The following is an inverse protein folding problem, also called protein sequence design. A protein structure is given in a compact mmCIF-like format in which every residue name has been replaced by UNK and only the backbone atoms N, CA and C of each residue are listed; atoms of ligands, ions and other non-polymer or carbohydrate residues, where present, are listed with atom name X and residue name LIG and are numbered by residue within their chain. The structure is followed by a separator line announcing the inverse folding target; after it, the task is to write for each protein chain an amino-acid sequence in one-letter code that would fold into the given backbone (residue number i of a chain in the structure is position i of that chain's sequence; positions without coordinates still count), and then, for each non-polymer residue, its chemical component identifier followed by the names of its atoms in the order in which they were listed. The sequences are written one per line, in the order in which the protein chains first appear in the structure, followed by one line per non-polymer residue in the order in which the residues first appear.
data_IF_167472710646
#
_entry.id   IF_167472710646
#
_cell.length_a   1.000
_cell.length_b   1.000
_cell.length_c   1.000
_cell.angle_alpha   90.00
_cell.angle_beta   90.00
_cell.angle_gamma   90.00
#
_symmetry.space_group_name_H-M   'P 1'
#
loop_
_entity.id
_entity.type
_entity.pdbx_description
1 polymer ?
#
# COMPACT_ATOMS: atom_id res chain seq x y z
N UNK A 1 -12.50 15.76 17.43
CA UNK A 1 -12.12 14.73 17.17
C UNK A 1 -11.86 14.95 15.99
N UNK A 2 -11.06 16.20 14.98
CA UNK A 2 -10.90 15.87 13.88
C UNK A 2 -10.50 14.34 13.52
N UNK A 3 -11.23 13.37 12.99
CA UNK A 3 -10.36 12.11 13.09
C UNK A 3 -9.71 12.41 11.89
N UNK A 4 -8.65 11.26 11.60
CA UNK A 4 -7.76 11.00 10.27
C UNK A 4 -8.23 10.51 9.02
N UNK A 5 -9.31 11.14 8.73
CA UNK A 5 -10.37 10.78 7.61
C UNK A 5 -9.47 10.55 6.28
N UNK A 6 -8.86 11.55 6.13
CA UNK A 6 -8.34 11.83 4.57
C UNK A 6 -6.87 10.89 4.04
N UNK A 7 -6.45 10.68 5.74
CA UNK A 7 -5.15 9.48 5.84
C UNK A 7 -5.92 8.25 5.36
N UNK A 8 -7.01 7.97 6.33
CA UNK A 8 -7.68 6.59 6.03
C UNK A 8 -8.44 6.60 4.85
N UNK A 9 -9.30 7.54 4.22
CA UNK A 9 -9.71 7.57 2.60
C UNK A 9 -8.78 7.21 1.68
N UNK A 10 -7.76 7.83 1.72
CA UNK A 10 -6.51 7.67 1.10
C UNK A 10 -5.54 6.27 0.84
N UNK A 11 -5.72 5.86 1.86
CA UNK A 11 -4.77 4.72 2.27
C UNK A 11 -5.40 3.27 2.02
N UNK A 12 -6.88 3.63 2.30
CA UNK A 12 -8.18 2.65 1.76
C UNK A 12 -8.24 2.49 0.42
N UNK A 13 -8.74 3.75 0.00
CA UNK A 13 -8.36 3.38 -1.71
C UNK A 13 -7.85 2.81 -2.53
N UNK A 14 -6.17 2.97 -1.82
CA UNK A 14 -4.99 2.57 -2.80
C UNK A 14 -4.58 1.33 -2.09
N UNK A 15 -5.57 0.49 -0.90
CA UNK A 15 -5.61 -0.86 -1.03
C UNK A 15 -6.33 -1.47 -1.39
N UNK A 16 -7.59 -1.01 -1.95
CA UNK A 16 -8.99 -1.45 -2.08
C UNK A 16 -8.52 -2.25 -3.83
N UNK A 17 -7.82 -0.58 -4.70
CA UNK A 17 -7.52 -0.62 -5.95
C UNK A 17 -6.31 -1.98 -6.18
N UNK A 18 -5.28 -1.64 -4.93
CA UNK A 18 -4.13 -2.17 -5.10
C UNK A 18 -4.53 -3.85 -5.27
N UNK A 19 -5.57 -4.26 -4.07
CA UNK A 19 -6.06 -5.58 -3.84
C UNK A 19 -6.53 -6.46 -5.38
N UNK A 20 -7.02 -5.23 -5.86
CA UNK A 20 -8.26 -5.79 -6.96
C UNK A 20 -7.20 -6.01 -8.65
N UNK A 21 -6.12 -5.02 -8.31
CA UNK A 21 -5.25 -5.39 -9.37
C UNK A 21 -4.31 -6.77 -9.17
N UNK A 22 -3.68 -6.51 -7.74
CA UNK A 22 -2.82 -7.91 -7.43
C UNK A 22 -3.26 -8.83 -7.66
N UNK A 23 -5.10 -9.17 -7.08
CA UNK A 23 -5.86 -10.27 -7.45
C UNK A 23 -5.53 -10.59 -9.07
N UNK A 24 -6.19 -10.03 -9.73
CA UNK A 24 -6.09 -9.97 -11.10
C UNK A 24 -4.74 -10.52 -11.67
N UNK A 25 -3.77 -10.04 -11.53
CA UNK A 25 -2.50 -10.33 -11.61
C UNK A 25 -2.34 -12.04 -11.22
N UNK A 26 -2.45 -12.50 -9.84
CA UNK A 26 -2.31 -13.74 -9.29
C UNK A 26 -3.18 -14.30 -10.09
N UNK A 27 -4.51 -14.34 -10.60
CA UNK A 27 -5.36 -15.54 -11.73
C UNK A 27 -4.37 -15.30 -12.82
N UNK A 28 -4.01 -14.47 -13.51
CA UNK A 28 -3.01 -14.28 -14.78
C UNK A 28 -2.57 -15.29 -14.74
N UNK A 29 -1.40 -15.15 -13.92
CA UNK A 29 0.10 -15.67 -13.48
C UNK A 29 -0.20 -16.98 -12.76
N UNK A 30 -1.31 -17.74 -12.20
CA UNK A 30 -1.80 -19.08 -12.04
C UNK A 30 -2.16 -19.43 -13.44
N UNK A 31 -3.23 -18.92 -14.02
CA UNK A 31 -3.44 -19.45 -15.50
C UNK A 31 -2.21 -19.93 -16.80
N UNK A 32 -1.40 -18.94 -16.64
CA UNK A 32 -0.09 -19.00 -17.64
C UNK A 32 0.77 -20.32 -16.65
N UNK A 33 1.40 -20.02 -15.65
CA UNK A 33 1.73 -21.69 -15.07
C UNK A 33 0.68 -22.71 -15.29
N UNK A 34 -0.46 -23.02 -15.04
CA UNK A 34 -1.18 -24.37 -15.31
C UNK A 34 -0.69 -24.38 -16.75
N UNK A 35 -0.66 -23.41 -17.71
CA UNK A 35 -1.11 -23.78 -19.12
C UNK A 35 0.56 -24.74 -19.78
N UNK A 36 1.87 -23.26 -19.23
CA UNK A 36 2.69 -23.65 -19.89
C UNK A 36 4.02 -24.42 -19.54
N UNK A 37 3.19 -25.33 -17.75
CA UNK A 37 4.37 -25.92 -16.56
C UNK A 37 6.00 -25.09 -16.93
N UNK A 38 5.35 -24.00 -16.85
CA UNK A 38 6.70 -23.34 -16.41
C UNK A 38 6.92 -22.66 -15.22
N UNK A 39 7.91 -23.15 -14.63
CA UNK A 39 8.69 -22.73 -13.38
C UNK A 39 7.92 -21.68 -12.78
N UNK A 40 8.35 -22.09 -11.18
CA UNK A 40 7.53 -21.50 -10.54
C UNK A 40 7.74 -20.00 -9.91
N UNK A 41 8.99 -19.73 -10.63
CA UNK A 41 9.33 -18.15 -9.74
C UNK A 41 8.67 -16.96 -10.15
N UNK A 42 8.05 -16.79 -10.98
CA UNK A 42 6.73 -16.07 -11.52
C UNK A 42 5.55 -15.40 -10.80
N UNK A 43 5.35 -16.48 -10.02
CA UNK A 43 3.98 -16.75 -9.26
C UNK A 43 4.24 -15.61 -7.45
N UNK A 44 5.67 -16.24 -6.90
CA UNK A 44 6.28 -15.38 -6.11
C UNK A 44 6.18 -14.13 -5.93
N UNK A 45 6.19 -13.51 -7.19
CA UNK A 45 6.50 -11.90 -6.72
C UNK A 45 5.15 -11.44 -6.53
N UNK A 46 3.81 -11.77 -7.69
CA UNK A 46 2.63 -11.39 -7.21
C UNK A 46 2.15 -11.89 -5.80
N UNK A 47 2.43 -13.05 -5.32
CA UNK A 47 1.80 -13.57 -4.63
C UNK A 47 2.68 -12.30 -3.08
N UNK A 48 3.71 -11.99 -3.43
CA UNK A 48 4.12 -11.15 -1.99
C UNK A 48 3.70 -9.59 -2.01
N UNK A 49 3.52 -9.25 -3.35
CA UNK A 49 2.70 -8.02 -3.49
C UNK A 49 1.63 -8.33 -3.05
N UNK A 50 0.66 -9.09 -2.97
CA UNK A 50 -0.37 -9.47 -2.81
C UNK A 50 -0.61 -9.05 -1.11
N UNK A 51 0.38 -9.92 -0.57
CA UNK A 51 0.19 -10.01 1.01
C UNK A 51 0.68 -8.72 1.40
N UNK A 52 1.80 -7.64 1.01
CA UNK A 52 1.74 -6.36 1.18
C UNK A 52 0.05 -5.84 1.11
N UNK A 53 -0.23 -5.65 0.00
CA UNK A 53 -1.47 -5.18 -0.31
C UNK A 53 -2.71 -5.17 1.09
N UNK A 54 -2.33 -6.55 1.58
CA UNK A 54 -3.74 -6.81 2.26
C UNK A 54 -3.45 -6.21 3.89
N UNK A 55 -1.73 -6.28 4.13
CA UNK A 55 -0.99 -5.39 4.90
C UNK A 55 -1.55 -4.10 4.78
N UNK A 56 -1.11 -3.23 4.10
CA UNK A 56 -1.56 -2.12 3.55
C UNK A 56 -2.91 -1.73 4.44
N UNK A 57 -4.13 -2.81 3.84
CA UNK A 57 -5.67 -2.92 4.48
C UNK A 57 -5.68 -2.51 6.02
N UNK A 58 -4.88 -3.26 6.75
CA UNK A 58 -4.69 -3.55 8.09
C UNK A 58 -4.47 -2.19 8.81
N UNK A 59 -3.43 -2.03 8.06
CA UNK A 59 -2.50 -1.01 8.23
C UNK A 59 -3.40 0.66 8.33
N UNK A 60 -4.48 0.73 7.24
CA UNK A 60 -5.32 1.74 7.19
C UNK A 60 -6.08 1.68 7.92
N UNK A 61 -6.82 0.43 8.34
CA UNK A 61 -7.61 0.13 9.47
C UNK A 61 -7.09 0.65 10.99
N UNK A 62 -5.70 0.50 11.31
CA UNK A 62 -5.51 0.86 12.29
C UNK A 62 -4.49 2.23 12.42
N UNK A 63 -5.08 2.99 11.35
CA UNK A 63 -4.57 4.61 11.00
C UNK A 63 -5.31 5.82 12.38
N UNK A 64 -6.05 5.59 13.32
CA UNK A 64 -6.64 5.84 13.93
C UNK A 64 -5.76 5.33 15.17
N UNK A 65 -5.18 4.26 15.56
CA UNK A 65 -4.55 3.96 16.73
C UNK A 65 -3.20 4.10 16.74
N UNK A 66 -2.53 4.21 15.56
CA UNK A 66 -1.68 4.38 15.41
C UNK A 66 -0.63 5.49 15.49
N UNK A 67 0.68 5.84 16.02
CA UNK A 67 1.57 6.93 16.06
C UNK A 67 1.98 7.55 14.62
N UNK A 68 1.56 9.08 14.22
CA UNK A 68 1.76 9.70 13.23
C UNK A 68 2.71 9.73 12.19
N UNK A 69 4.18 9.50 12.76
CA UNK A 69 5.65 9.17 12.28
C UNK A 69 5.83 7.81 11.98
N UNK A 70 4.72 6.38 13.14
CA UNK A 70 5.17 5.06 12.21
C UNK A 70 4.04 4.78 11.06
N UNK A 71 3.11 5.44 11.49
CA UNK A 71 2.49 5.13 10.76
C UNK A 71 2.53 5.51 8.54
N UNK A 72 2.95 6.97 8.68
CA UNK A 72 3.95 7.52 7.79
C UNK A 72 4.69 7.37 6.91
N UNK A 73 5.69 6.59 7.61
CA UNK A 73 6.72 6.01 7.70
C UNK A 73 6.93 4.45 6.54
N UNK A 74 5.56 3.88 7.58
CA UNK A 74 5.23 2.53 7.01
C UNK A 74 4.31 2.81 5.95
N UNK A 75 3.81 3.40 5.62
CA UNK A 75 2.40 3.63 4.45
C UNK A 75 3.84 4.12 3.18
N UNK A 76 5.02 5.07 3.32
CA UNK A 76 5.53 5.52 2.21
C UNK A 76 6.58 3.96 1.90
N UNK A 77 6.99 3.19 2.73
CA UNK A 77 7.97 1.65 2.44
C UNK A 77 7.16 0.96 1.68
N UNK A 78 5.89 0.72 1.97
CA UNK A 78 4.95 -0.08 1.70
C UNK A 78 4.60 0.64 -0.08
N UNK A 79 4.53 1.71 -0.34
CA UNK A 79 4.59 2.62 -1.65
C UNK A 79 6.36 2.45 -2.24
N UNK A 80 7.34 2.25 -1.80
CA UNK A 80 7.91 2.25 -2.75
C UNK A 80 8.11 0.72 -3.23
N UNK A 81 8.33 -0.23 -1.87
CA UNK A 81 8.33 -1.37 -2.20
C UNK A 81 7.25 -1.96 -3.83
N UNK A 82 5.88 -1.51 -3.28
CA UNK A 82 5.34 -1.73 -4.39
C UNK A 82 5.98 -1.27 -5.87
N UNK A 83 6.36 -0.15 -5.96
CA UNK A 83 6.94 0.72 -7.02
C UNK A 83 8.20 0.39 -7.72
N UNK A 84 8.86 -0.08 -6.64
CA UNK A 84 10.17 -1.20 -7.48
C UNK A 84 10.00 -2.70 -7.36
N UNK A 85 9.03 -3.28 -7.09
CA UNK A 85 8.64 -4.30 -7.42
C UNK A 85 7.38 -4.74 -8.07
N UNK A 86 6.90 -3.73 -8.40
CA UNK A 86 6.04 -4.04 -9.41
C UNK A 86 6.20 -3.39 -10.78
N UNK A 87 6.30 -4.09 -12.03
CA UNK A 87 6.04 -3.78 -13.67
C UNK A 87 4.70 -3.24 -13.72
N UNK A 88 5.33 -1.67 -14.05
CA UNK A 88 4.66 -0.72 -14.25
C UNK A 88 2.78 -0.46 -13.91
N UNK A 89 1.83 -1.27 -13.52
CA UNK A 89 0.61 -1.45 -13.27
C UNK A 89 -0.02 -0.98 -11.68
N UNK A 90 0.97 -1.15 -10.86
CA UNK A 90 0.47 -0.71 -9.63
C UNK A 90 1.01 0.65 -8.80
N UNK A 91 1.38 1.44 -10.17
CA UNK A 91 1.85 2.81 -9.94
C UNK A 91 0.63 3.33 -9.23
N UNK A 92 -0.37 3.57 -9.41
CA UNK A 92 -1.92 3.88 -8.81
C UNK A 92 -1.69 3.85 -7.59
N UNK A 93 -2.05 2.54 -6.87
CA UNK A 93 -1.53 2.56 -5.02
C UNK A 93 -0.71 2.70 -4.49
N UNK A 94 0.60 2.58 -5.44
CA UNK A 94 1.72 3.24 -4.69
C UNK A 94 1.99 4.39 -4.87
N UNK A 95 1.42 5.16 -5.42
CA UNK A 95 1.62 6.83 -5.53
C UNK A 95 0.73 6.91 -4.42
N UNK A 96 -1.07 6.71 -4.48
CA UNK A 96 -1.51 6.78 -3.01
C UNK A 96 -1.04 6.52 -2.10
N UNK A 97 -0.22 5.37 -1.68
CA UNK A 97 0.56 5.11 -0.14
C UNK A 97 1.31 6.20 -0.16
N UNK A 98 1.97 6.97 -1.11
CA UNK A 98 3.14 7.72 -0.73
C UNK A 98 2.49 8.67 -0.35
N UNK A 99 0.94 9.71 -1.17
CA UNK A 99 0.59 10.56 -0.51
C UNK A 99 -0.16 10.33 0.64
N UNK A 100 -0.94 9.21 1.08
CA UNK A 100 -0.67 8.87 2.31
C UNK A 100 -0.25 9.17 3.67
N UNK A 101 1.08 8.31 3.64
CA UNK A 101 2.04 8.49 4.71
C UNK A 101 2.82 9.94 4.37
N UNK A 102 3.10 10.76 3.25
CA UNK A 102 2.99 12.43 3.37
C UNK A 102 2.28 13.12 3.96
N UNK A 103 1.03 12.97 4.22
CA UNK A 103 -0.09 13.84 4.63
C UNK A 103 -0.17 13.19 5.87
N UNK A 104 0.53 12.02 6.42
CA UNK A 104 0.31 11.92 7.58
C UNK A 104 1.64 12.45 8.54
N UNK A 105 2.72 12.64 7.99
CA UNK A 105 4.29 13.44 8.24
C UNK A 105 3.88 14.74 8.13
N UNK A 106 3.20 15.38 7.28
CA UNK A 106 3.13 17.00 7.21
C UNK A 106 2.69 17.53 8.48
N UNK A 107 1.33 16.46 8.88
CA UNK A 107 0.24 17.02 9.92
C UNK A 107 1.07 16.78 11.49
N UNK A 108 1.95 15.78 11.19
CA UNK A 108 2.97 15.89 12.51
C UNK A 108 3.92 17.05 12.55
N UNK A 109 4.25 17.90 11.52
CA UNK A 109 5.05 18.54 11.13
C UNK A 109 4.78 20.24 11.76
N UNK A 110 3.30 20.55 11.25
CA UNK A 110 2.31 21.20 11.73
C UNK A 110 2.02 21.02 13.28
N UNK A 111 1.73 19.81 13.94
CA UNK A 111 1.46 20.10 15.08
C UNK A 111 2.55 20.46 16.23
N UNK A 112 3.46 19.80 15.94
CA UNK A 112 5.24 20.39 16.53
C UNK A 112 5.23 21.79 16.33
N UNK A 113 5.09 22.19 15.27
CA UNK A 113 5.76 23.55 15.22
C UNK A 113 4.57 24.98 15.64
N UNK A 114 3.03 24.42 16.55
CA UNK A 114 2.24 25.11 17.14
C UNK A 114 2.65 25.00 18.40
N UNK A 115 3.22 23.70 18.57
CA UNK A 115 3.51 23.27 20.33
C UNK A 115 4.63 23.87 20.68
N UNK A 116 5.65 24.79 19.91
CA UNK A 116 6.63 25.77 20.05
C UNK A 116 6.10 27.17 20.31
#
# INVERSE_FOLDING_TARGET
MKRRKVEFIIGRIGSIIGTFMGGMKLIVYGFVMAIHKAITWPLIIPFLIFILQIGAIVLSCRVNKMNHKLYGELMIGVGVIILVGSVLSLYIPAILYIVSGGVALRKLKEIVFIAI
#
